data_IF_685070149101
#
_entry.id   IF_685070149101
#
_cell.length_a   1.000
_cell.length_b   1.000
_cell.length_c   1.000
_cell.angle_alpha   90.00
_cell.angle_beta   90.00
_cell.angle_gamma   90.00
#
_symmetry.space_group_name_H-M   'P 1'
#
loop_
_entity.id
_entity.type
_entity.pdbx_description
1 polymer ?
#
# COMPACT_ATOMS: atom_id res chain seq x y z
N UNK A 1 54.42 5.28 -26.94
CA UNK A 1 52.81 5.39 -27.13
C UNK A 1 52.19 4.48 -25.79
N UNK A 2 52.01 4.51 -24.89
CA UNK A 2 51.38 3.64 -23.56
C UNK A 2 49.76 4.01 -23.75
N UNK A 3 49.17 2.23 -24.14
CA UNK A 3 47.91 2.06 -23.96
C UNK A 3 47.64 2.36 -22.75
N UNK A 4 46.66 3.27 -22.08
CA UNK A 4 46.15 2.64 -20.77
C UNK A 4 44.99 2.02 -21.14
N UNK A 5 44.98 0.58 -20.78
CA UNK A 5 43.83 -0.04 -20.45
C UNK A 5 43.31 -0.04 -19.05
N UNK A 6 42.21 0.92 -18.76
CA UNK A 6 41.30 1.13 -18.10
C UNK A 6 40.46 -0.10 -17.44
N UNK A 7 40.80 -0.83 -16.53
CA UNK A 7 40.14 -1.99 -16.26
C UNK A 7 38.97 -1.42 -15.43
N UNK A 8 37.68 -1.00 -16.09
CA UNK A 8 36.87 -0.62 -15.05
C UNK A 8 36.39 -2.06 -14.84
N UNK A 9 36.48 -2.17 -13.28
CA UNK A 9 35.66 -3.26 -12.30
C UNK A 9 34.88 -3.72 -12.83
N UNK A 10 34.28 -4.72 -13.29
CA UNK A 10 33.25 -5.40 -13.64
C UNK A 10 32.17 -5.57 -12.34
N UNK A 11 32.72 -5.06 -11.33
CA UNK A 11 31.83 -4.81 -9.90
C UNK A 11 30.90 -3.72 -10.01
N UNK A 12 31.41 -2.59 -10.81
CA UNK A 12 30.41 -1.37 -10.94
C UNK A 12 29.52 -1.68 -12.19
N UNK A 13 28.68 -2.76 -12.96
CA UNK A 13 27.83 -3.24 -13.41
C UNK A 13 26.62 -3.51 -12.97
N UNK A 14 27.38 -4.45 -11.90
CA UNK A 14 26.02 -5.30 -11.67
C UNK A 14 25.19 -4.44 -10.89
N UNK A 15 25.65 -3.27 -10.20
CA UNK A 15 24.72 -2.18 -9.72
C UNK A 15 23.50 -1.81 -10.30
N UNK A 16 23.57 -1.69 -11.46
CA UNK A 16 22.38 -0.86 -12.27
C UNK A 16 20.99 -1.69 -12.46
N UNK A 17 21.03 -2.99 -12.11
CA UNK A 17 20.11 -3.81 -12.95
C UNK A 17 19.89 -4.43 -11.53
N UNK A 18 19.44 -3.67 -10.47
CA UNK A 18 18.26 -3.93 -9.22
C UNK A 18 16.65 -3.01 -9.60
N UNK A 19 16.42 -2.08 -10.46
CA UNK A 19 15.55 -2.01 -10.14
C UNK A 19 14.28 -2.53 -10.44
N UNK A 20 14.04 -3.55 -9.50
CA UNK A 20 13.03 -4.62 -9.31
C UNK A 20 11.66 -3.79 -9.30
N UNK A 21 10.84 -4.41 -10.07
CA UNK A 21 9.45 -3.78 -9.94
C UNK A 21 9.05 -4.01 -8.89
N UNK A 22 8.87 -2.22 -7.87
CA UNK A 22 8.32 -2.10 -6.71
C UNK A 22 7.03 -2.39 -7.21
N UNK A 23 6.50 -3.57 -6.41
CA UNK A 23 5.13 -3.71 -5.56
C UNK A 23 4.73 -3.20 -4.64
N UNK A 24 3.83 -1.66 -5.27
CA UNK A 24 3.61 -0.52 -4.69
C UNK A 24 1.98 -0.93 -3.66
N UNK A 25 1.64 -1.90 -4.29
CA UNK A 25 0.79 -2.45 -3.28
C UNK A 25 0.31 -4.00 -3.46
N UNK A 26 0.88 -4.41 -1.78
CA UNK A 26 1.29 -5.41 -1.63
C UNK A 26 0.09 -6.42 -1.10
N UNK A 27 -0.47 -7.15 -1.42
CA UNK A 27 -1.47 -8.14 -1.22
C UNK A 27 -1.02 -9.03 0.37
N UNK A 28 -1.86 -8.72 1.65
CA UNK A 28 -1.09 -9.09 2.89
C UNK A 28 -2.38 -10.30 2.93
N UNK A 29 -2.14 -11.20 4.02
CA UNK A 29 -3.40 -11.53 5.28
C UNK A 29 -4.07 -10.91 6.05
N UNK A 30 -4.59 -11.52 6.93
CA UNK A 30 -5.68 -11.09 7.73
C UNK A 30 -4.55 -11.06 9.37
N UNK A 31 -3.64 -12.09 9.59
CA UNK A 31 -2.97 -12.22 10.36
C UNK A 31 -1.47 -11.40 9.68
N UNK A 32 -0.98 -11.17 8.50
CA UNK A 32 0.34 -9.93 8.22
C UNK A 32 -0.21 -8.55 8.89
N UNK A 33 -1.70 -8.14 8.89
CA UNK A 33 -1.87 -7.02 9.27
C UNK A 33 -1.91 -6.95 10.71
N UNK A 34 -2.52 -7.97 11.69
CA UNK A 34 -2.67 -8.19 12.87
C UNK A 34 -1.23 -7.85 13.11
N UNK A 35 -0.34 -8.92 13.06
CA UNK A 35 1.33 -8.42 13.35
C UNK A 35 1.61 -6.99 12.66
N UNK A 36 1.72 -6.26 12.11
CA UNK A 36 1.74 -5.14 11.74
C UNK A 36 1.25 -4.30 12.45
N UNK A 37 -0.15 -4.27 13.27
CA UNK A 37 -0.49 -3.78 14.32
C UNK A 37 0.12 -3.88 15.69
N UNK A 38 0.28 -5.11 15.86
CA UNK A 38 0.80 -5.82 17.22
C UNK A 38 2.45 -5.23 17.14
N UNK A 39 3.50 -5.10 16.27
CA UNK A 39 4.69 -4.48 16.28
C UNK A 39 4.60 -3.01 15.50
N UNK A 40 3.07 -2.27 15.86
CA UNK A 40 3.02 -0.69 16.13
C UNK A 40 3.60 -0.04 15.07
N UNK A 41 3.39 -0.93 13.75
CA UNK A 41 3.84 -0.45 12.26
C UNK A 41 3.00 0.91 11.65
N UNK A 42 3.52 1.40 11.18
CA UNK A 42 2.32 2.64 9.89
C UNK A 42 2.93 2.87 8.73
N UNK A 43 1.51 2.35 8.56
CA UNK A 43 1.20 1.36 7.26
C UNK A 43 -0.33 2.36 6.32
N UNK A 44 -0.44 2.34 4.71
CA UNK A 44 -1.57 2.22 4.62
C UNK A 44 -2.15 0.90 3.98
N UNK A 45 -3.32 0.85 4.29
CA UNK A 45 -4.31 -0.86 4.02
C UNK A 45 -5.63 -0.30 3.21
N UNK A 46 -5.58 -0.74 2.03
CA UNK A 46 -6.96 -0.71 1.22
C UNK A 46 -7.33 -2.10 1.53
N UNK A 47 -8.53 -1.97 1.39
CA UNK A 47 -9.61 -3.40 1.77
C UNK A 47 -10.06 -3.24 0.49
N UNK A 48 -10.21 -5.10 0.03
CA UNK A 48 -10.92 -4.73 -1.83
C UNK A 48 -12.01 -6.05 -1.38
N UNK A 49 -13.03 -6.48 -2.62
CA UNK A 49 -13.30 -7.63 -2.62
C UNK A 49 -13.27 -8.17 -4.20
N UNK A 50 -13.69 -9.21 -4.11
CA UNK A 50 -14.02 -9.74 -5.70
C UNK A 50 -15.45 -9.05 -6.45
N UNK A 51 -14.99 -8.67 -7.55
CA UNK A 51 -16.56 -8.10 -8.06
C UNK A 51 -17.05 -6.64 -7.99
N UNK A 52 -16.06 -6.26 -7.11
CA UNK A 52 -15.93 -4.60 -6.51
C UNK A 52 -15.78 -3.65 -7.88
N UNK A 53 -16.78 -3.14 -8.52
CA UNK A 53 -16.54 -2.38 -9.63
C UNK A 53 -16.11 -0.88 -9.22
N UNK A 54 -16.28 -0.57 -7.51
CA UNK A 54 -15.39 0.67 -7.51
C UNK A 54 -13.99 0.71 -6.85
N UNK A 55 -13.45 -0.79 -6.72
CA UNK A 55 -12.55 -1.15 -6.16
C UNK A 55 -11.64 -1.63 -8.02
N UNK A 56 -12.20 -1.62 -8.76
CA UNK A 56 -11.70 -1.68 -10.28
C UNK A 56 -11.21 -0.76 -10.28
N UNK A 57 -11.80 0.46 -10.28
CA UNK A 57 -11.68 1.89 -10.93
C UNK A 57 -10.46 2.49 -9.60
N UNK A 58 -10.96 2.29 -8.19
CA UNK A 58 -9.70 2.92 -7.61
C UNK A 58 -8.85 2.24 -7.60
N UNK A 59 -8.34 1.17 -7.19
CA UNK A 59 -6.91 0.08 -6.88
C UNK A 59 -5.87 0.78 -8.21
N UNK A 60 -6.01 1.03 -9.51
CA UNK A 60 -5.22 1.25 -10.34
C UNK A 60 -4.70 2.86 -10.00
N UNK A 61 -5.60 3.60 -9.82
CA UNK A 61 -5.32 4.98 -9.60
C UNK A 61 -4.72 5.10 -8.82
N UNK A 62 -4.93 4.34 -7.06
CA UNK A 62 -4.03 4.37 -5.68
C UNK A 62 -2.88 3.81 -6.10
N UNK A 63 -2.68 3.06 -7.02
CA UNK A 63 -1.33 2.22 -7.12
C UNK A 63 -0.33 3.15 -7.82
N UNK A 64 -0.81 3.92 -8.74
CA UNK A 64 -0.15 4.83 -9.60
C UNK A 64 0.14 6.00 -8.50
N UNK A 65 -0.35 6.69 -7.82
CA UNK A 65 -0.34 7.42 -6.96
C UNK A 65 0.82 7.07 -5.70
N UNK A 66 0.91 5.90 -5.24
CA UNK A 66 1.71 5.50 -4.25
C UNK A 66 2.96 5.43 -5.34
N UNK A 67 3.20 5.04 -6.77
CA UNK A 67 4.33 4.54 -7.46
C UNK A 67 5.25 6.29 -7.55
N UNK A 68 4.64 6.70 -8.07
CA UNK A 68 4.63 8.03 -7.86
C UNK A 68 5.56 9.01 -7.13
N UNK A 69 4.85 8.49 -6.12
CA UNK A 69 5.50 9.05 -4.47
C UNK A 69 6.42 8.00 -4.03
N UNK A 70 6.94 7.14 -4.68
CA UNK A 70 7.94 6.23 -3.73
C UNK A 70 7.29 5.22 -2.35
N UNK A 71 5.62 5.35 -2.34
CA UNK A 71 5.22 4.90 -1.13
C UNK A 71 4.61 3.14 -1.29
N UNK A 72 4.39 2.66 -0.15
CA UNK A 72 4.37 1.61 -0.53
C UNK A 72 2.79 1.51 0.58
N UNK A 73 1.51 0.11 -0.25
CA UNK A 73 0.63 0.39 0.89
C UNK A 73 0.20 -1.28 0.95
N UNK A 74 -0.61 -1.93 1.79
CA UNK A 74 -0.82 -2.93 1.91
C UNK A 74 -2.66 -3.09 1.31
N UNK A 75 -2.71 -4.30 0.27
CA UNK A 75 -3.83 -4.51 0.37
C UNK A 75 -4.58 -5.55 0.78
N UNK A 76 -5.84 -5.81 1.69
CA UNK A 76 -6.66 -6.93 2.07
C UNK A 76 -7.42 -7.40 1.34
N UNK A 77 -7.75 -8.17 0.00
CA UNK A 77 -8.89 -8.74 -0.26
C UNK A 77 -9.59 -9.70 0.76
N UNK A 78 -11.41 -9.13 1.00
CA UNK A 78 -11.70 -9.75 2.06
C UNK A 78 -12.42 -11.20 1.53
N UNK A 79 -12.64 -11.03 0.00
CA UNK A 79 -12.55 -12.45 -0.57
C UNK A 79 -11.76 -13.82 -0.55
N UNK A 80 -10.56 -13.36 0.07
CA UNK A 80 -9.57 -14.41 0.21
C UNK A 80 -9.31 -14.84 1.80
N UNK A 81 -10.11 -14.42 2.81
CA UNK A 81 -10.06 -14.60 4.13
C UNK A 81 -10.98 -15.09 4.95
N UNK A 82 -11.21 -15.99 5.81
CA UNK A 82 -12.43 -16.66 6.76
C UNK A 82 -13.08 -16.00 6.84
N UNK A 83 -14.25 -16.56 7.29
CA UNK A 83 -15.54 -15.50 7.82
C UNK A 83 -15.41 -15.67 9.37
N UNK A 84 -14.36 -16.00 9.91
CA UNK A 84 -14.11 -16.06 11.28
C UNK A 84 -13.15 -14.47 11.21
N UNK A 85 -11.93 -14.36 10.55
CA UNK A 85 -11.30 -13.68 10.21
C UNK A 85 -12.31 -12.04 9.61
N UNK A 86 -12.46 -12.37 8.73
CA UNK A 86 -13.91 -10.85 8.39
C UNK A 86 -14.43 -10.56 9.65
N UNK A 87 -14.94 -11.28 10.56
CA UNK A 87 -16.13 -10.53 11.61
C UNK A 87 -14.90 -10.26 12.54
N UNK A 88 -14.19 -10.97 13.29
CA UNK A 88 -13.06 -10.20 13.90
C UNK A 88 -12.16 -8.98 13.38
N UNK A 89 -11.73 -9.16 12.05
CA UNK A 89 -11.80 -8.03 11.39
C UNK A 89 -12.81 -6.45 11.51
N UNK A 90 -13.58 -6.83 10.79
CA UNK A 90 -14.78 -5.90 11.03
C UNK A 90 -15.62 -5.90 12.72
N UNK A 91 -15.73 -6.24 13.03
CA UNK A 91 -15.83 -5.95 14.50
C UNK A 91 -15.28 -5.06 15.24
N UNK A 92 -13.62 -4.93 14.88
CA UNK A 92 -12.75 -3.95 15.32
C UNK A 92 -12.73 -2.91 14.65
N UNK A 93 -12.98 -2.79 13.01
CA UNK A 93 -12.01 -1.56 12.48
C UNK A 93 -13.67 -1.19 11.80
N UNK A 94 -14.98 -1.84 12.12
CA UNK A 94 -15.95 -1.35 11.11
C UNK A 94 -16.08 -1.14 9.73
N UNK A 95 -15.70 -1.34 8.62
CA UNK A 95 -16.23 -0.33 7.43
C UNK A 95 -17.35 -0.86 6.74
N UNK A 96 -17.93 0.22 5.92
CA UNK A 96 -19.17 0.29 5.58
C UNK A 96 -18.83 -0.28 3.82
N UNK A 97 -17.97 -0.84 3.14
CA UNK A 97 -18.10 -1.51 2.39
C UNK A 97 -16.70 -1.33 1.43
N UNK A 98 -16.05 -1.60 0.18
CA UNK A 98 -14.95 -1.92 -0.47
C UNK A 98 -14.96 -0.35 -1.59
N UNK A 99 -14.56 -0.06 -1.87
CA UNK A 99 -12.65 0.13 -1.50
C UNK A 99 -12.99 0.86 -0.08
N UNK A 100 -12.02 0.33 1.13
CA UNK A 100 -11.95 1.07 2.07
C UNK A 100 -11.15 1.29 1.85
N UNK A 101 -9.73 2.27 2.50
CA UNK A 101 -8.45 2.71 2.36
C UNK A 101 -8.59 3.38 4.10
N UNK A 102 -7.39 2.68 4.79
CA UNK A 102 -7.38 2.90 6.14
C UNK A 102 -6.17 3.39 6.17
N UNK A 103 -5.87 4.59 7.19
CA UNK A 103 -4.21 4.94 7.38
C UNK A 103 -4.03 4.00 9.14
N UNK A 104 -2.86 4.10 9.05
CA UNK A 104 -2.01 3.74 10.60
C UNK A 104 -1.12 4.36 10.90
N UNK A 105 -1.26 4.36 11.96
CA UNK A 105 0.27 5.12 12.57
C UNK A 105 0.67 4.47 14.34
N UNK A 106 1.79 4.15 14.18
CA UNK A 106 2.27 2.88 15.57
C UNK A 106 1.28 2.16 15.33
N UNK A 107 0.37 1.16 14.44
CA UNK A 107 -0.65 0.01 14.97
C UNK A 107 -2.39 0.67 15.30
N UNK A 108 -2.45 1.90 14.94
CA UNK A 108 -3.62 2.80 15.67
C UNK A 108 -3.83 3.39 14.13
N UNK A 109 -5.40 2.94 13.58
CA UNK A 109 -5.76 3.78 13.35
C UNK A 109 -5.99 5.33 12.89
N UNK A 110 -6.10 5.63 11.87
CA UNK A 110 -6.64 7.39 11.85
C UNK A 110 -7.79 7.10 11.34
N UNK A 111 -8.83 7.09 12.32
CA UNK A 111 -10.17 6.94 11.55
C UNK A 111 -10.97 8.30 11.19
N UNK A 112 -10.22 9.44 11.53
CA UNK A 112 -10.30 10.94 10.54
C UNK A 112 -9.84 10.92 9.61
N UNK A 113 -9.26 10.52 9.25
CA UNK A 113 -8.54 9.86 7.42
C UNK A 113 -8.66 8.46 6.69
N UNK A 114 -9.92 7.94 7.20
CA UNK A 114 -10.53 6.68 6.49
C UNK A 114 -11.19 7.76 5.40
N UNK A 115 -10.89 6.34 4.11
CA UNK A 115 -11.69 6.49 2.56
C UNK A 115 -12.43 5.66 2.58
N UNK A 116 -13.26 6.02 2.52
CA UNK A 116 -14.87 4.61 1.88
C UNK A 116 -15.26 5.25 0.35
N UNK A 117 -15.02 4.45 -0.13
CA UNK A 117 -15.44 4.21 -1.83
C UNK A 117 -14.24 4.73 -2.67
N UNK A 118 -14.31 4.83 -3.95
CA UNK A 118 -13.94 5.33 -4.41
C UNK A 118 -13.96 6.83 -5.47
N UNK A 119 -12.89 7.09 -4.59
CA UNK A 119 -12.84 8.86 -4.09
C UNK A 119 -11.80 9.08 -5.61
N UNK A 120 -11.89 11.09 -6.09
CA UNK A 120 -10.93 11.55 -6.89
C UNK A 120 -9.74 11.26 -6.62
N UNK A 121 -8.48 11.63 -7.70
CA UNK A 121 -7.28 11.64 -7.27
C UNK A 121 -6.93 12.51 -6.28
N UNK A 122 -7.64 13.91 -6.75
CA UNK A 122 -7.12 14.96 -5.78
C UNK A 122 -7.73 15.09 -4.48
N UNK A 123 -8.34 14.50 -3.87
CA UNK A 123 -9.18 14.07 -2.78
C UNK A 123 -7.86 13.02 -2.17
N UNK A 124 -7.34 12.07 -2.75
CA UNK A 124 -6.45 10.95 -2.05
C UNK A 124 -5.20 11.74 -1.93
N UNK A 125 -4.52 12.11 -3.14
CA UNK A 125 -3.36 13.49 -2.31
C UNK A 125 -3.34 14.26 -1.49
N UNK A 126 -4.33 15.13 -1.21
CA UNK A 126 -4.46 16.05 -0.34
C UNK A 126 -4.62 15.30 1.27
N UNK A 127 -5.32 13.97 1.36
CA UNK A 127 -5.47 13.09 2.38
C UNK A 127 -3.80 12.81 2.54
N UNK A 128 -2.95 11.96 1.23
CA UNK A 128 -1.71 11.64 1.33
C UNK A 128 -1.19 13.01 2.10
N UNK A 129 -0.81 14.22 1.81
CA UNK A 129 -0.04 15.32 2.62
C UNK A 129 -0.83 15.45 4.11
N UNK A 130 -1.98 15.51 4.05
CA UNK A 130 -2.53 15.89 5.37
C UNK A 130 -1.68 15.07 6.33
N UNK A 131 -2.15 14.20 6.06
CA UNK A 131 -1.40 12.80 6.65
C UNK A 131 0.64 12.61 6.78
N UNK A 132 1.16 13.19 6.31
CA UNK A 132 2.47 13.82 5.58
C UNK A 132 2.85 12.55 5.27
N UNK A 133 2.59 11.91 4.25
CA UNK A 133 3.12 10.74 3.22
C UNK A 133 3.45 11.67 1.93
N UNK A 134 3.66 12.16 1.34
CA UNK A 134 3.82 13.20 0.29
C UNK A 134 3.87 14.66 0.74
N UNK A 135 4.71 15.24 -0.03
CA UNK A 135 5.03 17.01 0.19
C UNK A 135 3.67 17.58 -0.82
#
# INVERSE_FOLDING_TARGET
MKKIFIKIPLFLIAILLLTGCQNTLKRVSYDEIKDMIDKKETFILEITQDGCSHCEEFTPRLKTILKDNNLEAYNLNISYISESDYNKFNEKYTFEGTPTTMFFNKGKEIVSSRITGSISDKKLKNTLKKLKYIK
#
